data_IF_545940509138
#
_entry.id   IF_545940509138
#
_cell.length_a   1.000
_cell.length_b   1.000
_cell.length_c   1.000
_cell.angle_alpha   90.00
_cell.angle_beta   90.00
_cell.angle_gamma   90.00
#
_symmetry.space_group_name_H-M   'P 1'
#
loop_
_entity.id
_entity.type
_entity.pdbx_description
1 polymer ?
#
# COMPACT_ATOMS: atom_id res chain seq x y z
N UNK A 1 19.32 42.17 -37.97
CA UNK A 1 19.39 40.94 -38.49
C UNK A 1 20.37 40.16 -37.64
N UNK A 2 19.80 39.79 -36.31
CA UNK A 2 20.91 38.47 -35.66
C UNK A 2 19.92 37.84 -35.19
N UNK A 3 20.38 36.40 -35.72
CA UNK A 3 19.59 35.40 -35.76
C UNK A 3 20.27 34.59 -34.98
N UNK A 4 19.91 34.65 -33.36
CA UNK A 4 20.11 33.53 -32.16
C UNK A 4 19.61 32.13 -32.60
N UNK A 5 20.39 31.03 -32.75
CA UNK A 5 19.78 29.83 -33.24
C UNK A 5 20.23 29.10 -32.17
N UNK A 6 19.51 29.10 -31.00
CA UNK A 6 19.53 27.95 -29.93
C UNK A 6 19.05 26.69 -30.42
N UNK A 7 20.30 25.80 -30.49
CA UNK A 7 19.86 24.61 -30.44
C UNK A 7 19.88 23.81 -28.96
N UNK A 8 18.74 23.04 -28.47
CA UNK A 8 19.03 22.20 -27.52
C UNK A 8 18.91 20.71 -27.97
N UNK A 9 19.54 19.92 -27.18
CA UNK A 9 19.07 18.01 -27.99
C UNK A 9 18.35 17.70 -26.99
N UNK A 10 17.57 16.84 -27.49
CA UNK A 10 16.69 15.65 -27.29
C UNK A 10 17.69 14.57 -26.31
N UNK A 11 16.67 14.37 -24.88
CA UNK A 11 16.90 12.97 -24.71
C UNK A 11 15.61 12.69 -23.83
N UNK A 12 14.69 11.89 -24.61
CA UNK A 12 13.49 11.48 -24.20
C UNK A 12 14.23 9.70 -23.03
N UNK A 13 13.86 10.17 -21.97
CA UNK A 13 13.91 9.05 -20.60
C UNK A 13 12.72 8.03 -20.88
N UNK A 14 12.38 6.98 -21.53
CA UNK A 14 11.41 6.01 -21.13
C UNK A 14 11.50 5.33 -19.66
N UNK A 15 10.87 6.04 -18.84
CA UNK A 15 10.94 5.47 -17.85
C UNK A 15 9.64 4.70 -17.43
N UNK A 16 9.57 3.32 -17.04
CA UNK A 16 7.95 2.23 -16.67
C UNK A 16 8.17 2.21 -15.29
N UNK A 17 7.37 3.15 -14.84
CA UNK A 17 6.13 2.88 -13.41
C UNK A 17 5.59 1.48 -13.51
N UNK A 18 6.00 0.50 -12.72
CA UNK A 18 5.43 -0.55 -12.74
C UNK A 18 4.91 -1.11 -11.21
N UNK A 19 3.54 -0.39 -10.99
CA UNK A 19 2.83 -0.52 -9.87
C UNK A 19 2.51 -2.10 -9.92
N UNK A 20 2.47 -3.03 -8.73
CA UNK A 20 2.57 -4.57 -8.48
C UNK A 20 1.65 -4.22 -7.25
N UNK A 21 0.47 -5.10 -7.00
CA UNK A 21 -0.28 -4.79 -6.20
C UNK A 21 -0.40 -6.22 -5.92
N UNK A 22 -0.35 -6.75 -5.09
CA UNK A 22 -0.55 -8.44 -3.95
C UNK A 22 -1.06 -8.52 -2.92
N UNK A 23 -2.33 -8.99 -3.23
CA UNK A 23 -3.73 -9.59 -2.49
C UNK A 23 -3.46 -10.69 -1.74
N UNK A 24 -2.77 -11.09 -0.07
CA UNK A 24 -2.59 -11.61 0.72
C UNK A 24 -4.17 -11.83 1.70
N UNK A 25 -4.52 -13.18 0.98
CA UNK A 25 -5.62 -14.07 1.97
C UNK A 25 -4.79 -14.30 3.01
N UNK A 26 -5.69 -14.30 4.72
CA UNK A 26 -5.50 -14.91 5.05
C UNK A 26 -7.15 -15.90 5.79
N UNK A 27 -7.46 -16.97 5.65
CA UNK A 27 -8.70 -17.24 6.25
C UNK A 27 -8.98 -17.70 7.79
N UNK A 28 -9.56 -17.19 8.15
CA UNK A 28 -10.45 -16.94 9.89
C UNK A 28 -10.15 -18.06 10.52
N UNK A 29 -10.17 -17.93 11.63
CA UNK A 29 -10.47 -19.05 12.58
C UNK A 29 -11.92 -19.66 13.00
N UNK A 30 -12.00 -21.06 13.53
CA UNK A 30 -13.38 -21.49 14.27
C UNK A 30 -13.33 -20.91 15.79
N UNK A 31 -14.18 -20.04 16.69
CA UNK A 31 -14.02 -20.34 17.72
C UNK A 31 -15.69 -21.49 18.02
N UNK A 32 -15.58 -21.87 19.17
CA UNK A 32 -17.04 -23.05 19.15
C UNK A 32 -16.91 -22.17 20.95
N UNK A 33 -18.15 -22.10 21.48
CA UNK A 33 -18.75 -21.93 22.93
C UNK A 33 -19.47 -22.77 23.23
N UNK A 34 -19.99 -23.39 24.15
CA UNK A 34 -21.02 -23.37 25.19
C UNK A 34 -21.59 -25.19 25.61
N UNK A 35 -21.22 -25.44 26.75
CA UNK A 35 -21.32 -26.37 27.96
C UNK A 35 -22.79 -26.53 28.42
N UNK A 36 -23.26 -27.20 29.35
CA UNK A 36 -23.68 -28.68 29.59
C UNK A 36 -25.00 -28.78 29.97
N UNK A 37 -25.07 -30.23 31.18
CA UNK A 37 -24.49 -31.37 31.93
C UNK A 37 -25.53 -32.32 32.07
N UNK A 38 -24.96 -33.70 32.45
CA UNK A 38 -25.01 -34.36 33.40
C UNK A 38 -24.32 -35.29 34.23
N UNK A 39 -25.20 -35.68 35.48
CA UNK A 39 -24.19 -36.21 36.49
C UNK A 39 -23.35 -37.79 36.26
N UNK A 40 -22.39 -38.18 37.07
CA UNK A 40 -22.40 -38.86 38.28
C UNK A 40 -20.72 -39.42 38.59
N UNK A 41 -20.83 -39.42 40.03
CA UNK A 41 -20.00 -40.03 40.98
C UNK A 41 -18.54 -40.62 40.30
N UNK A 42 -17.64 -40.51 41.56
CA UNK A 42 -16.85 -41.39 42.06
C UNK A 42 -15.98 -41.88 41.43
N UNK A 43 -14.31 -41.17 41.87
CA UNK A 43 -13.27 -42.07 43.14
C UNK A 43 -12.05 -40.99 43.41
N UNK A 44 -11.61 -40.54 44.45
CA UNK A 44 -10.59 -39.90 44.71
C UNK A 44 -9.34 -40.75 44.07
N UNK A 45 -8.48 -40.03 44.02
CA UNK A 45 -6.88 -40.54 43.57
C UNK A 45 -6.36 -39.00 43.82
N UNK A 46 -5.68 -38.87 44.96
CA UNK A 46 -4.42 -37.59 45.58
C UNK A 46 -3.75 -37.39 44.52
N UNK A 47 -2.69 -36.74 43.74
CA UNK A 47 -1.01 -36.79 43.84
C UNK A 47 -0.79 -35.49 44.05
N UNK A 48 -0.02 -34.84 45.15
CA UNK A 48 1.15 -34.12 45.23
C UNK A 48 0.91 -32.93 44.41
N UNK A 49 0.80 -31.53 45.10
CA UNK A 49 1.63 -29.98 45.05
C UNK A 49 2.72 -30.25 44.39
N UNK A 50 3.05 -30.25 43.37
CA UNK A 50 4.12 -28.88 43.49
C UNK A 50 3.78 -27.54 42.74
N UNK A 51 4.43 -27.13 43.83
CA UNK A 51 4.46 -25.63 43.56
C UNK A 51 5.71 -25.41 42.57
N UNK A 52 4.86 -25.07 41.38
CA UNK A 52 5.56 -24.07 40.37
C UNK A 52 6.01 -22.79 40.62
N UNK A 53 7.09 -22.71 40.48
CA UNK A 53 7.62 -20.67 40.66
C UNK A 53 6.18 -19.98 39.75
N UNK A 54 6.08 -19.08 39.67
CA UNK A 54 5.69 -18.00 38.52
C UNK A 54 6.55 -17.74 37.79
N UNK A 55 6.31 -18.72 36.52
CA UNK A 55 6.95 -18.15 35.11
C UNK A 55 6.19 -17.13 35.19
N UNK A 56 7.82 -16.26 35.33
CA UNK A 56 7.49 -15.14 34.78
C UNK A 56 7.34 -15.03 33.26
N UNK A 57 5.63 -14.62 33.05
CA UNK A 57 5.37 -14.55 31.29
C UNK A 57 6.45 -13.54 30.43
N UNK A 58 7.36 -13.89 30.29
CA UNK A 58 7.98 -13.09 29.00
C UNK A 58 7.28 -13.15 28.27
N UNK A 59 6.65 -12.13 28.19
CA UNK A 59 6.35 -11.17 27.02
C UNK A 59 7.46 -11.71 25.71
N UNK A 60 7.01 -13.28 24.95
CA UNK A 60 7.71 -12.81 23.48
C UNK A 60 7.76 -11.96 22.79
N UNK A 61 8.44 -11.25 22.68
CA UNK A 61 8.88 -10.01 21.95
C UNK A 61 8.91 -10.37 20.31
N UNK A 62 7.99 -10.48 19.80
CA UNK A 62 7.53 -10.74 18.40
C UNK A 62 8.47 -9.87 17.51
N UNK A 63 9.98 -9.92 16.82
CA UNK A 63 10.69 -9.18 16.22
C UNK A 63 9.55 -8.40 15.41
N UNK A 64 9.55 -7.54 15.56
CA UNK A 64 9.02 -6.01 14.90
C UNK A 64 10.05 -6.49 13.80
N UNK A 65 9.09 -6.55 12.35
CA UNK A 65 9.91 -6.24 11.16
C UNK A 65 10.16 -4.76 10.23
N UNK A 66 11.03 -4.78 10.43
CA UNK A 66 11.59 -3.28 9.70
C UNK A 66 11.23 -3.56 8.03
N UNK A 67 10.54 -2.86 7.47
CA UNK A 67 9.73 -2.81 6.38
C UNK A 67 10.60 -2.03 5.27
N UNK A 68 11.34 -0.69 5.91
CA UNK A 68 12.24 -0.17 5.39
C UNK A 68 12.80 -0.81 4.94
N UNK A 69 13.85 -1.07 5.99
CA UNK A 69 15.34 -1.64 5.85
C UNK A 69 14.76 -3.12 4.93
N UNK A 70 14.14 -4.06 5.11
CA UNK A 70 13.40 -4.87 3.90
C UNK A 70 13.03 -4.44 2.43
N UNK A 71 12.25 -3.42 1.69
CA UNK A 71 12.31 -2.18 0.91
C UNK A 71 13.45 -1.86 0.52
N UNK A 72 14.03 -1.24 1.35
CA UNK A 72 15.84 -1.17 0.57
C UNK A 72 16.64 -2.29 0.13
N UNK A 73 16.47 -3.33 0.80
CA UNK A 73 17.60 -4.34 0.37
C UNK A 73 16.63 -5.12 -0.99
N UNK A 74 15.13 -4.77 -1.20
CA UNK A 74 14.77 -5.09 -2.14
C UNK A 74 15.52 -4.65 -3.35
N UNK A 75 15.35 -2.80 -3.18
CA UNK A 75 15.33 -2.36 -4.22
C UNK A 75 17.14 -2.04 -4.83
N UNK A 76 17.99 -2.23 -3.80
CA UNK A 76 19.31 -2.13 -3.29
C UNK A 76 19.99 -2.77 -5.52
N UNK A 77 19.59 -3.33 -5.68
CA UNK A 77 20.12 -3.63 -7.18
C UNK A 77 19.87 -2.84 -8.35
N UNK A 78 18.62 -2.29 -7.62
CA UNK A 78 18.05 -1.43 -9.04
C UNK A 78 18.26 0.55 -9.13
N UNK A 79 18.51 0.55 -7.74
CA UNK A 79 18.71 2.02 -7.65
C UNK A 79 20.55 2.21 -8.11
N UNK A 80 21.08 1.13 -8.69
CA UNK A 80 22.40 1.19 -8.69
C UNK A 80 22.46 2.38 -10.16
N UNK A 81 22.85 3.92 -10.01
CA UNK A 81 22.57 4.79 -10.56
C UNK A 81 21.57 5.58 -11.00
N UNK A 82 20.38 5.15 -10.56
CA UNK A 82 19.18 6.14 -10.69
C UNK A 82 18.68 6.72 -9.64
N UNK A 83 18.20 7.74 -9.70
CA UNK A 83 17.22 8.39 -8.88
C UNK A 83 15.67 7.55 -8.68
N UNK A 84 15.18 7.23 -7.60
CA UNK A 84 14.57 6.26 -7.67
C UNK A 84 13.90 6.27 -5.95
N UNK A 85 12.38 6.45 -6.02
CA UNK A 85 11.72 6.31 -4.93
C UNK A 85 10.36 5.61 -5.12
N UNK A 86 10.24 4.70 -4.10
CA UNK A 86 8.88 3.80 -3.64
C UNK A 86 8.54 3.67 -2.87
N UNK A 87 7.18 3.98 -2.47
CA UNK A 87 6.66 3.32 -1.55
C UNK A 87 5.63 2.67 -1.12
N UNK A 88 5.17 1.46 -0.42
CA UNK A 88 4.24 0.10 -0.16
C UNK A 88 3.04 0.81 0.53
N UNK A 89 1.81 0.81 0.80
CA UNK A 89 1.27 0.72 1.52
C UNK A 89 -0.07 -0.46 1.51
N UNK A 90 -0.13 -0.86 2.56
CA UNK A 90 -1.49 -1.57 2.73
C UNK A 90 -2.69 -0.63 3.78
N UNK A 91 -3.82 -0.64 2.87
CA UNK A 91 -4.67 0.05 2.62
C UNK A 91 -5.72 -0.48 3.84
N UNK A 92 -5.48 -1.30 3.92
CA UNK A 92 -6.00 -2.01 4.80
C UNK A 92 -5.79 -1.61 6.25
N UNK A 93 -4.33 -1.99 7.06
CA UNK A 93 -4.03 -1.98 8.51
C UNK A 93 -3.07 -0.21 8.34
N UNK A 94 -2.99 0.16 7.14
CA UNK A 94 -2.29 1.64 7.21
C UNK A 94 -1.01 1.50 7.02
N UNK A 95 -0.28 -0.16 7.50
CA UNK A 95 1.33 -0.30 7.20
C UNK A 95 2.11 -0.48 5.99
N UNK A 96 2.44 0.57 5.94
CA UNK A 96 3.93 0.87 4.81
C UNK A 96 5.20 1.05 5.01
N UNK A 97 5.97 0.97 3.58
CA UNK A 97 7.37 1.50 3.77
C UNK A 97 7.59 1.89 2.40
N UNK A 98 8.79 2.68 2.72
CA UNK A 98 9.22 3.82 1.88
C UNK A 98 10.86 3.89 2.11
N UNK A 99 11.29 4.25 0.18
CA UNK A 99 12.37 4.09 -0.03
C UNK A 99 12.96 5.57 -0.77
N UNK A 100 13.41 6.45 -0.59
CA UNK A 100 13.50 7.61 -1.56
C UNK A 100 12.54 8.98 -1.17
N UNK A 101 12.95 9.57 -1.07
CA UNK A 101 12.08 11.08 -0.81
C UNK A 101 11.92 12.31 -1.86
N UNK A 102 12.66 11.85 -2.96
CA UNK A 102 13.14 12.87 -4.07
C UNK A 102 11.92 13.52 -4.82
N UNK A 103 12.23 14.57 -5.09
CA UNK A 103 11.37 15.62 -5.88
C UNK A 103 11.29 15.11 -7.35
N UNK A 104 10.20 14.59 -8.26
CA UNK A 104 10.34 14.16 -9.33
C UNK A 104 9.04 15.35 -10.30
N UNK A 105 9.48 15.26 -12.00
CA UNK A 105 8.45 15.57 -12.88
C UNK A 105 7.26 14.55 -12.57
N UNK A 106 5.71 14.60 -12.15
CA UNK A 106 4.93 14.00 -12.35
C UNK A 106 4.40 13.29 -13.24
N UNK A 107 5.00 13.49 -14.85
CA UNK A 107 4.95 12.76 -15.71
C UNK A 107 2.88 13.08 -16.30
N UNK A 108 2.39 12.03 -16.49
CA UNK A 108 1.12 11.80 -16.57
C UNK A 108 0.15 11.38 -15.13
N UNK A 109 0.84 11.66 -13.86
CA UNK A 109 0.37 11.04 -12.79
C UNK A 109 -0.66 12.24 -12.06
N UNK A 110 -0.16 13.62 -12.76
CA UNK A 110 -1.00 14.73 -12.41
C UNK A 110 -2.22 14.60 -12.98
N UNK A 111 -2.38 13.84 -13.88
CA UNK A 111 -4.37 13.58 -14.51
C UNK A 111 -4.67 12.88 -13.32
N UNK A 112 -4.66 12.11 -12.60
CA UNK A 112 -4.84 11.42 -11.41
C UNK A 112 -5.54 13.16 -10.24
N UNK A 113 -4.78 13.70 -10.16
CA UNK A 113 -5.10 15.53 -9.73
C UNK A 113 -6.34 15.96 -10.54
N UNK A 114 -6.33 16.13 -11.76
CA UNK A 114 -7.33 16.41 -12.81
C UNK A 114 -8.45 15.93 -12.91
N UNK A 115 -8.61 14.62 -12.61
CA UNK A 115 -9.60 13.75 -12.35
C UNK A 115 -10.41 13.88 -11.10
N UNK A 116 -9.51 13.85 -10.01
CA UNK A 116 -9.69 14.42 -8.44
C UNK A 116 -10.60 15.56 -8.55
N UNK A 117 -10.09 17.10 -9.47
CA UNK A 117 -10.59 18.17 -9.37
C UNK A 117 -12.03 18.33 -10.00
N UNK A 118 -12.51 17.49 -11.05
CA UNK A 118 -13.32 17.28 -12.02
C UNK A 118 -14.40 17.09 -10.86
N UNK A 119 -13.90 15.61 -10.27
CA UNK A 119 -14.81 14.66 -9.23
C UNK A 119 -15.54 15.96 -8.26
N UNK A 120 -14.59 16.45 -7.67
CA UNK A 120 -14.83 17.55 -6.77
C UNK A 120 -15.29 18.65 -7.05
N UNK A 121 -15.32 19.04 -8.08
CA UNK A 121 -16.32 20.23 -8.77
C UNK A 121 -17.43 19.49 -8.96
N UNK A 122 -18.02 18.59 -9.40
CA UNK A 122 -19.62 17.68 -10.08
C UNK A 122 -19.85 17.62 -8.57
N UNK A 123 -19.06 16.86 -7.49
CA UNK A 123 -19.74 17.06 -5.48
C UNK A 123 -20.26 18.44 -5.46
N UNK A 124 -19.55 19.69 -5.87
CA UNK A 124 -20.06 20.56 -5.19
C UNK A 124 -21.27 21.31 -5.87
N UNK A 125 -21.26 20.96 -7.18
CA UNK A 125 -22.31 20.96 -7.72
C UNK A 125 -23.71 20.09 -7.83
N UNK A 126 -23.69 19.47 -6.83
CA UNK A 126 -24.45 18.15 -6.51
C UNK A 126 -24.79 17.59 -7.53
N UNK A 127 -24.13 17.33 -8.82
CA UNK A 127 -24.39 15.95 -10.06
C UNK A 127 -23.40 15.41 -9.96
N UNK A 128 -23.50 14.69 -11.09
CA UNK A 128 -22.46 13.80 -11.16
C UNK A 128 -22.00 13.93 -12.88
N UNK A 129 -20.59 13.46 -13.23
CA UNK A 129 -20.06 13.76 -14.52
C UNK A 129 -20.82 13.57 -15.69
N UNK A 130 -21.35 14.56 -16.64
CA UNK A 130 -22.00 14.10 -17.80
C UNK A 130 -20.72 13.01 -18.64
N UNK A 131 -21.29 12.68 -19.70
CA UNK A 131 -20.90 11.95 -20.80
C UNK A 131 -20.00 12.22 -21.32
N UNK A 132 -19.99 13.57 -21.61
CA UNK A 132 -18.64 14.19 -21.96
C UNK A 132 -17.25 14.36 -21.20
N UNK A 133 -17.66 14.41 -20.06
CA UNK A 133 -16.59 14.55 -18.73
C UNK A 133 -15.98 13.02 -18.72
N UNK A 134 -17.38 12.02 -18.39
CA UNK A 134 -16.82 10.53 -18.48
C UNK A 134 -15.89 10.06 -19.36
N UNK A 135 -16.20 10.54 -20.79
CA UNK A 135 -15.35 9.87 -21.92
C UNK A 135 -14.08 10.80 -21.75
N UNK A 136 -13.96 12.11 -21.35
CA UNK A 136 -12.72 12.37 -21.62
C UNK A 136 -11.82 12.12 -20.35
N UNK A 137 -12.18 11.93 -19.04
CA UNK A 137 -11.67 11.46 -17.60
C UNK A 137 -11.29 10.32 -18.20
N UNK A 138 -11.93 9.23 -19.23
CA UNK A 138 -11.81 7.73 -19.16
C UNK A 138 -10.59 7.64 -20.56
N UNK A 139 -10.78 8.63 -21.24
CA UNK A 139 -9.44 8.74 -22.28
C UNK A 139 -8.39 9.25 -21.54
N UNK A 140 -8.20 9.88 -20.83
CA UNK A 140 -6.83 10.61 -19.81
C UNK A 140 -6.44 9.58 -18.75
N UNK A 141 -7.09 9.05 -18.19
CA UNK A 141 -6.43 8.13 -17.04
C UNK A 141 -6.32 6.32 -17.83
N UNK A 142 -6.74 6.16 -19.02
CA UNK A 142 -7.28 4.73 -19.28
C UNK A 142 -6.14 4.65 -20.00
N UNK A 143 -5.48 5.56 -21.23
CA UNK A 143 -4.72 5.74 -22.04
C UNK A 143 -3.65 7.13 -21.56
N UNK A 144 -3.61 7.72 -20.77
CA UNK A 144 -2.94 8.77 -20.35
C UNK A 144 -2.57 9.80 -21.74
N UNK A 145 -4.52 10.06 -22.51
CA UNK A 145 -4.73 11.04 -23.68
C UNK A 145 -4.39 12.92 -22.77
N UNK A 146 -3.89 13.18 -23.59
CA UNK A 146 -3.61 14.57 -23.72
C UNK A 146 -4.54 16.05 -24.35
N UNK A 147 -5.23 15.31 -25.40
CA UNK A 147 -6.27 16.39 -25.82
C UNK A 147 -7.34 16.58 -25.53
N UNK A 148 -7.84 15.58 -24.87
CA UNK A 148 -9.33 15.09 -24.30
C UNK A 148 -9.43 16.19 -23.08
#
# INVERSE_FOLDING_TARGET
MSRHRTRRPALSGLVTAAVVLLAGSAAGGAYLVGRPPDDAAASVAAVSSASSPPAEAGRSEEPEVDLDAELADALAPLADGADVSVAVLDTESGTGAAYGDEAYDTASIVKVDILAALLLLAQDEGRELNGAEQAYAEAMIRRSDNTS
#
